data_IF_175724094272
#
_entry.id   IF_175724094272
#
_cell.length_a   1.000
_cell.length_b   1.000
_cell.length_c   1.000
_cell.angle_alpha   90.00
_cell.angle_beta   90.00
_cell.angle_gamma   90.00
#
_symmetry.space_group_name_H-M   'P 1'
#
loop_
_entity.id
_entity.type
_entity.pdbx_description
1 polymer ?
#
# COMPACT_ATOMS: atom_id res chain seq x y z
N UNK A 1 53.30 -3.28 28.79
CA UNK A 1 54.12 -4.71 27.88
C UNK A 1 53.45 -5.97 27.56
N UNK A 2 52.81 -5.51 26.14
CA UNK A 2 51.92 -6.54 25.71
C UNK A 2 52.61 -7.49 24.87
N UNK A 3 52.58 -8.66 25.39
CA UNK A 3 53.53 -9.64 24.06
C UNK A 3 52.81 -9.45 22.51
N UNK A 4 53.42 -10.04 21.25
CA UNK A 4 53.21 -9.99 20.12
C UNK A 4 52.06 -10.99 20.08
N UNK A 5 51.31 -10.60 18.95
CA UNK A 5 50.63 -12.20 18.20
C UNK A 5 51.55 -12.66 17.77
N UNK A 6 50.88 -13.93 16.64
CA UNK A 6 51.63 -15.04 16.10
C UNK A 6 51.21 -14.69 14.71
N UNK A 7 52.36 -14.55 13.61
CA UNK A 7 51.52 -14.87 12.27
C UNK A 7 51.17 -16.24 11.92
N UNK A 8 50.32 -16.09 10.85
CA UNK A 8 49.36 -17.58 10.52
C UNK A 8 50.99 -18.53 9.53
N UNK A 9 50.36 -19.71 10.08
CA UNK A 9 50.98 -21.14 9.00
C UNK A 9 50.86 -21.25 7.67
N UNK A 10 51.82 -21.46 7.17
CA UNK A 10 51.54 -21.56 5.63
C UNK A 10 50.95 -22.47 4.77
N UNK A 11 50.15 -22.79 3.34
CA UNK A 11 49.95 -23.36 2.32
C UNK A 11 49.40 -25.06 3.05
N UNK A 12 48.26 -25.39 2.88
CA UNK A 12 48.14 -26.81 2.56
C UNK A 12 47.54 -27.06 1.04
N UNK A 13 48.23 -27.74 0.45
CA UNK A 13 47.47 -28.50 -0.36
C UNK A 13 47.15 -29.43 -0.68
N UNK A 14 45.44 -28.98 -1.47
CA UNK A 14 44.64 -30.05 -1.76
C UNK A 14 44.49 -30.87 -2.88
N UNK A 15 44.83 -32.31 -2.60
CA UNK A 15 44.93 -33.51 -3.83
C UNK A 15 42.95 -33.11 -4.60
N UNK A 16 43.11 -33.50 -5.77
CA UNK A 16 41.40 -33.46 -6.27
C UNK A 16 40.88 -34.62 -6.09
N UNK A 17 39.40 -33.75 -5.98
CA UNK A 17 38.32 -34.52 -5.98
C UNK A 17 37.90 -35.37 -7.26
N UNK A 18 36.98 -36.84 -7.03
CA UNK A 18 36.72 -37.45 -7.95
C UNK A 18 35.58 -37.19 -8.63
N UNK A 19 35.15 -36.68 -9.78
CA UNK A 19 34.19 -36.53 -10.91
C UNK A 19 33.35 -37.33 -10.48
N UNK A 20 32.07 -37.49 -9.89
CA UNK A 20 30.73 -38.47 -9.87
C UNK A 20 29.57 -37.24 -9.29
N UNK A 21 28.46 -37.36 -10.42
CA UNK A 21 27.06 -37.03 -9.68
C UNK A 21 26.70 -35.53 -10.53
N UNK A 22 26.95 -34.86 -11.77
CA UNK A 22 26.51 -33.90 -11.92
C UNK A 22 24.59 -33.69 -12.01
N UNK A 23 24.11 -35.14 -11.71
CA UNK A 23 22.40 -35.04 -12.17
C UNK A 23 21.99 -34.59 -11.19
N UNK A 24 22.21 -34.71 -9.68
CA UNK A 24 21.67 -34.41 -8.72
C UNK A 24 21.50 -32.59 -8.07
N UNK A 25 22.80 -32.09 -8.37
CA UNK A 25 22.82 -30.69 -8.07
C UNK A 25 22.05 -29.23 -8.83
N UNK A 26 21.76 -30.20 -10.01
CA UNK A 26 20.80 -29.02 -11.05
C UNK A 26 19.49 -29.07 -10.52
N UNK A 27 18.71 -29.76 -9.76
CA UNK A 27 17.53 -29.79 -9.31
C UNK A 27 17.50 -29.16 -7.85
N UNK A 28 18.35 -29.56 -7.04
CA UNK A 28 18.57 -28.37 -6.10
C UNK A 28 19.22 -27.02 -6.43
N UNK A 29 20.03 -26.28 -7.07
CA UNK A 29 20.01 -25.69 -7.63
C UNK A 29 18.99 -25.09 -8.15
N UNK A 30 18.25 -25.62 -9.02
CA UNK A 30 16.35 -24.91 -9.48
C UNK A 30 15.70 -24.48 -8.59
N UNK A 31 15.58 -25.11 -7.57
CA UNK A 31 14.78 -25.30 -6.34
C UNK A 31 14.88 -23.99 -5.55
N UNK A 32 16.48 -24.01 -5.42
CA UNK A 32 16.93 -22.84 -4.59
C UNK A 32 16.93 -21.16 -5.28
N UNK A 33 17.37 -21.46 -6.46
CA UNK A 33 16.49 -20.42 -7.23
C UNK A 33 15.39 -19.51 -6.73
N UNK A 34 14.78 -20.19 -7.07
CA UNK A 34 13.20 -19.84 -7.44
C UNK A 34 12.16 -19.81 -6.12
N UNK A 35 13.16 -20.32 -4.87
CA UNK A 35 12.61 -19.71 -3.37
C UNK A 35 13.11 -18.31 -3.25
N UNK A 36 14.32 -17.89 -3.58
CA UNK A 36 15.03 -16.81 -3.26
C UNK A 36 14.68 -15.41 -4.13
N UNK A 37 14.12 -16.01 -5.42
CA UNK A 37 13.47 -14.98 -6.46
C UNK A 37 11.88 -14.14 -5.77
N UNK A 38 11.50 -15.47 -5.82
CA UNK A 38 10.18 -15.33 -4.48
C UNK A 38 10.19 -14.40 -3.70
N UNK A 39 11.00 -14.56 -2.46
CA UNK A 39 11.29 -13.73 -1.42
C UNK A 39 12.14 -12.39 -1.62
N UNK A 40 12.98 -12.37 -2.86
CA UNK A 40 13.41 -10.80 -3.02
C UNK A 40 12.40 -10.36 -3.80
N UNK A 41 11.54 -10.59 -4.79
CA UNK A 41 10.35 -10.01 -5.41
C UNK A 41 9.07 -9.62 -4.54
N UNK A 42 9.18 -10.55 -3.52
CA UNK A 42 7.84 -10.03 -2.12
C UNK A 42 8.78 -8.55 -1.36
N UNK A 43 10.16 -8.41 -1.34
CA UNK A 43 11.03 -7.79 -0.79
C UNK A 43 10.72 -6.23 -1.52
N UNK A 44 11.00 -6.45 -2.32
CA UNK A 44 11.30 -5.36 -3.54
C UNK A 44 9.92 -4.38 -4.07
N UNK A 45 8.77 -5.26 -3.89
CA UNK A 45 7.48 -4.55 -4.10
C UNK A 45 7.05 -4.19 -2.60
N UNK A 46 7.33 -4.30 -1.52
CA UNK A 46 7.30 -3.93 -0.45
C UNK A 46 8.06 -2.60 0.06
N UNK A 47 9.26 -2.57 -0.56
CA UNK A 47 10.38 -1.30 -0.48
C UNK A 47 9.57 0.45 -0.76
N UNK A 48 8.63 0.46 -1.38
CA UNK A 48 8.15 1.79 -1.28
C UNK A 48 7.33 2.20 -0.56
N UNK A 49 6.63 1.33 0.27
CA UNK A 49 5.42 1.51 1.53
C UNK A 49 5.99 2.41 2.59
N UNK A 50 5.26 3.25 2.44
CA UNK A 50 5.60 3.97 4.27
C UNK A 50 4.27 3.60 5.14
N UNK A 51 4.76 3.99 6.31
CA UNK A 51 3.35 4.11 7.19
C UNK A 51 2.90 5.84 7.07
N UNK A 52 1.49 5.89 6.73
CA UNK A 52 1.25 7.40 7.08
C UNK A 52 0.48 7.28 8.38
N UNK A 53 0.76 8.26 9.44
CA UNK A 53 -0.51 8.23 10.26
C UNK A 53 -1.51 9.98 9.78
N UNK A 54 -2.94 9.96 10.65
CA UNK A 54 -3.76 10.35 10.20
C UNK A 54 -4.96 10.65 11.14
N UNK A 55 -5.81 11.75 10.79
CA UNK A 55 -6.97 11.90 11.58
C UNK A 55 -7.74 12.67 11.39
N UNK A 56 -9.18 12.99 12.42
CA UNK A 56 -10.17 13.96 11.95
C UNK A 56 -9.12 15.13 12.35
N UNK A 57 -9.79 16.51 12.56
CA UNK A 57 -9.21 18.19 13.09
C UNK A 57 -9.13 18.09 14.82
N UNK A 58 -10.17 17.06 15.17
CA UNK A 58 -10.16 17.83 16.71
C UNK A 58 -9.07 15.84 17.47
N UNK A 59 -8.79 15.41 16.57
CA UNK A 59 -7.89 13.90 16.73
C UNK A 59 -8.58 13.22 18.06
N UNK A 60 -9.93 13.08 17.99
CA UNK A 60 -10.58 11.83 18.47
C UNK A 60 -10.79 10.78 17.53
N UNK A 61 -10.59 10.86 16.19
CA UNK A 61 -10.02 9.52 15.31
C UNK A 61 -8.88 9.46 14.77
N UNK A 62 -8.11 8.44 15.30
CA UNK A 62 -6.51 8.76 14.48
C UNK A 62 -6.78 6.54 13.61
N UNK A 63 -5.67 7.26 12.77
CA UNK A 63 -5.97 6.08 11.64
C UNK A 63 -4.03 6.02 11.62
N UNK A 64 -3.71 5.02 10.94
CA UNK A 64 -2.48 4.46 9.75
C UNK A 64 -2.40 4.02 8.86
N UNK A 65 -2.32 3.93 8.15
CA UNK A 65 -2.16 3.13 6.81
C UNK A 65 -0.77 2.99 5.39
N UNK A 66 -0.27 2.40 4.85
CA UNK A 66 0.79 1.95 4.65
C UNK A 66 0.30 2.11 3.28
N UNK A 67 0.78 3.29 2.29
CA UNK A 67 0.91 3.54 0.89
C UNK A 67 1.90 4.10 0.49
N UNK A 68 2.97 4.41 -1.41
CA UNK A 68 3.64 4.80 -1.42
C UNK A 68 3.72 6.40 -0.46
N UNK A 69 4.73 6.79 -0.33
CA UNK A 69 4.93 8.65 0.10
C UNK A 69 4.56 9.41 -1.48
N UNK A 70 4.71 8.82 -2.52
CA UNK A 70 4.07 9.52 -3.79
C UNK A 70 2.73 9.55 -3.92
N UNK A 71 1.76 10.13 -3.60
CA UNK A 71 0.77 9.75 -3.23
C UNK A 71 -0.24 10.00 -4.84
N UNK A 72 -0.81 9.28 -5.39
CA UNK A 72 -1.74 9.78 -6.64
C UNK A 72 -3.13 9.33 -5.77
N UNK A 73 -3.70 10.91 -5.81
CA UNK A 73 -4.57 11.37 -5.59
C UNK A 73 -5.84 11.62 -6.48
N UNK A 74 -6.88 10.84 -6.39
CA UNK A 74 -8.80 11.73 -7.33
C UNK A 74 -9.13 12.66 -6.72
N UNK A 75 -9.46 13.43 -7.32
CA UNK A 75 -10.54 14.94 -7.50
C UNK A 75 -11.20 14.46 -8.31
N UNK A 76 -12.51 13.91 -7.66
CA UNK A 76 -14.01 13.52 -8.37
C UNK A 76 -14.70 14.72 -8.41
N UNK A 77 -15.59 15.07 -9.73
CA UNK A 77 -16.72 16.39 -9.54
C UNK A 77 -18.15 15.55 -8.72
N UNK A 78 -18.15 14.42 -8.60
CA UNK A 78 -19.94 14.53 -8.45
C UNK A 78 -20.40 15.39 -7.20
N UNK A 79 -21.61 15.00 -6.74
CA UNK A 79 -22.26 16.73 -6.24
C UNK A 79 -21.95 16.05 -4.88
N UNK A 80 -21.37 15.18 -4.01
CA UNK A 80 -21.23 14.98 -2.57
C UNK A 80 -19.75 15.43 -2.91
N UNK A 81 -18.64 14.68 -3.09
CA UNK A 81 -17.27 15.03 -3.41
C UNK A 81 -16.98 16.53 -4.01
N UNK A 82 -17.64 17.47 -4.54
CA UNK A 82 -17.82 18.44 -4.67
C UNK A 82 -17.88 19.56 -3.68
N UNK A 83 -19.10 18.90 -2.56
CA UNK A 83 -19.42 19.77 -1.62
C UNK A 83 -18.63 19.26 -0.57
N UNK A 84 -17.83 18.31 -0.36
CA UNK A 84 -16.84 17.51 0.86
C UNK A 84 -15.50 18.32 0.25
N UNK A 85 -15.28 18.75 -0.86
CA UNK A 85 -14.03 19.18 -1.68
C UNK A 85 -13.32 17.36 -1.39
N UNK A 86 -13.54 16.09 -1.69
CA UNK A 86 -13.12 14.97 -1.64
C UNK A 86 -12.29 14.51 -2.26
N UNK A 87 -11.12 14.94 -2.28
CA UNK A 87 -9.64 13.88 -2.43
C UNK A 87 -9.44 13.41 -1.94
N UNK A 88 -9.04 12.29 -2.61
CA UNK A 88 -8.30 11.00 -1.68
C UNK A 88 -7.73 10.04 -2.47
N UNK A 89 -6.28 9.57 -2.18
CA UNK A 89 -5.23 8.40 -2.69
C UNK A 89 -6.14 6.68 -1.86
N UNK A 90 -6.50 5.66 -2.74
CA UNK A 90 -6.86 4.86 -2.68
C UNK A 90 -5.60 3.81 -2.02
N UNK A 91 -5.95 2.80 -0.63
CA UNK A 91 -5.61 2.07 -0.09
C UNK A 91 -5.91 0.34 0.11
N UNK A 92 -5.63 -0.09 0.26
CA UNK A 92 -6.50 -1.94 -0.04
C UNK A 92 -7.04 -1.64 1.54
N UNK A 93 -7.86 -2.65 2.15
CA UNK A 93 -8.22 -2.59 3.53
C UNK A 93 -7.37 -3.30 4.61
N UNK A 94 -6.47 -4.30 4.18
CA UNK A 94 -5.19 -4.76 4.08
C UNK A 94 -4.03 -3.94 5.19
N UNK A 95 -4.02 -2.66 4.15
CA UNK A 95 -3.03 -1.68 4.50
C UNK A 95 -3.16 -0.34 5.53
N UNK A 96 -4.86 -0.63 6.17
CA UNK A 96 -5.39 0.33 6.57
C UNK A 96 -5.59 -0.01 8.48
N UNK A 97 -5.07 0.63 9.62
CA UNK A 97 -5.77 0.46 10.90
C UNK A 97 -6.28 1.67 11.30
N UNK A 98 -7.83 1.54 11.45
CA UNK A 98 -8.02 2.15 12.54
C UNK A 98 -7.68 2.40 14.26
N UNK A 99 -6.85 2.99 14.31
CA UNK A 99 -6.48 3.41 15.85
C UNK A 99 -7.09 3.78 16.83
N UNK A 100 -7.98 4.89 16.75
CA UNK A 100 -9.09 5.00 17.58
C UNK A 100 -10.26 5.91 16.96
N UNK A 101 -11.09 5.69 18.02
CA UNK A 101 -12.20 6.63 17.28
C UNK A 101 -13.20 6.10 16.70
N UNK A 102 -13.22 4.39 16.54
CA UNK A 102 -14.81 4.00 16.46
C UNK A 102 -16.34 4.61 16.53
N UNK A 103 -15.92 4.79 17.85
CA UNK A 103 -17.42 5.36 18.37
C UNK A 103 -17.59 6.82 17.88
N UNK A 104 -16.75 7.86 17.49
CA UNK A 104 -16.52 8.88 17.52
C UNK A 104 -17.11 9.15 15.43
N UNK A 105 -17.03 7.95 14.94
CA UNK A 105 -17.23 7.79 13.35
C UNK A 105 -18.93 7.68 13.75
N UNK A 106 -19.42 8.69 12.40
CA UNK A 106 -20.91 8.50 12.01
C UNK A 106 -20.37 8.18 10.37
N UNK A 107 -21.87 7.62 9.41
CA UNK A 107 -21.30 7.32 8.47
C UNK A 107 -22.60 7.40 7.64
N UNK A 108 -22.70 8.58 6.40
CA UNK A 108 -23.88 8.77 5.42
C UNK A 108 -23.71 7.74 4.03
N UNK A 109 -24.56 7.56 3.52
CA UNK A 109 -24.70 6.88 2.57
C UNK A 109 -26.23 6.97 1.55
N UNK A 110 -25.98 6.68 0.26
CA UNK A 110 -26.81 7.46 -0.75
C UNK A 110 -26.74 6.87 -1.97
N UNK A 111 -27.87 7.24 -2.85
CA UNK A 111 -27.84 6.17 -4.02
C UNK A 111 -27.24 4.83 -4.34
N UNK A 112 -26.58 4.39 -4.84
CA UNK A 112 -26.20 2.86 -4.46
C UNK A 112 -26.18 2.26 -3.20
N UNK A 113 -25.73 3.20 -2.00
CA UNK A 113 -25.57 2.66 -0.94
C UNK A 113 -24.26 1.80 -0.69
N UNK A 114 -23.48 1.96 -1.59
CA UNK A 114 -21.80 1.15 -1.73
C UNK A 114 -21.02 1.83 -1.21
N UNK A 115 -20.94 3.36 -1.14
CA UNK A 115 -19.85 4.13 -0.65
C UNK A 115 -20.45 4.68 0.68
N UNK A 116 -20.01 4.79 1.43
CA UNK A 116 -19.64 4.76 3.19
C UNK A 116 -19.21 6.38 3.42
N UNK A 117 -19.61 7.38 3.18
CA UNK A 117 -18.88 8.84 3.55
C UNK A 117 -19.11 9.02 5.24
N UNK A 118 -17.77 7.93 5.48
CA UNK A 118 -17.54 8.25 7.26
C UNK A 118 -16.37 9.17 7.38
N UNK A 119 -16.90 9.62 8.92
CA UNK A 119 -16.48 11.30 8.77
C UNK A 119 -16.64 11.28 10.60
N UNK A 120 -15.97 12.28 11.65
CA UNK A 120 -16.29 12.40 12.45
C UNK A 120 -17.19 13.13 12.95
N UNK A 121 -18.24 12.68 14.24
CA UNK A 121 -18.88 13.26 14.48
C UNK A 121 -19.09 14.17 15.23
N UNK A 122 -18.08 14.32 15.55
CA UNK A 122 -17.24 15.94 16.98
C UNK A 122 -17.26 16.94 15.59
N UNK A 123 -16.43 17.04 15.08
CA UNK A 123 -15.35 17.73 13.76
C UNK A 123 -16.18 17.68 12.81
N UNK A 124 -16.76 16.97 12.20
CA UNK A 124 -17.59 16.85 10.77
C UNK A 124 -16.48 16.35 9.69
N UNK A 125 -14.95 16.26 10.17
CA UNK A 125 -13.98 15.97 9.02
C UNK A 125 -13.87 14.72 8.53
N UNK A 126 -14.00 14.23 7.34
CA UNK A 126 -14.04 12.44 6.31
C UNK A 126 -12.44 12.38 6.32
N UNK A 127 -11.77 12.12 7.21
CA UNK A 127 -10.35 11.52 7.25
C UNK A 127 -10.10 10.60 6.27
N UNK A 128 -10.77 9.69 6.29
CA UNK A 128 -10.66 8.58 5.32
C UNK A 128 -12.18 8.00 5.05
N UNK A 129 -12.81 7.40 3.67
CA UNK A 129 -14.15 6.77 3.94
C UNK A 129 -13.90 5.25 2.83
N UNK A 130 -14.72 4.36 2.79
CA UNK A 130 -15.34 3.78 1.69
C UNK A 130 -15.48 4.06 0.24
N UNK A 131 -14.76 3.87 -1.12
CA UNK A 131 -15.53 4.64 -2.39
C UNK A 131 -16.16 3.36 -2.42
N UNK A 132 -16.95 4.13 -3.97
CA UNK A 132 -18.08 3.41 -4.46
C UNK A 132 -17.14 2.38 -5.34
N UNK A 133 -16.06 3.02 -5.99
CA UNK A 133 -15.00 2.38 -7.17
C UNK A 133 -14.18 1.06 -6.05
N UNK A 134 -14.12 1.25 -4.59
CA UNK A 134 -13.77 0.26 -4.22
C UNK A 134 -14.20 0.20 -2.96
N UNK A 135 -14.94 -0.93 -2.42
CA UNK A 135 -15.54 -0.80 -1.75
C UNK A 135 -15.23 -2.37 -0.53
N UNK A 136 -13.65 -2.46 -1.43
CA UNK A 136 -12.73 -3.33 0.19
C UNK A 136 -11.79 -2.53 0.54
N UNK A 137 -11.63 -1.25 0.29
CA UNK A 137 -10.60 -0.72 0.84
C UNK A 137 -10.77 0.76 1.05
N UNK A 138 -10.31 1.64 1.36
CA UNK A 138 -10.38 3.11 1.83
C UNK A 138 -9.48 4.10 1.03
N UNK A 139 -10.61 5.31 1.00
CA UNK A 139 -9.90 6.61 -0.01
C UNK A 139 -10.12 7.36 1.68
N UNK A 140 -8.44 7.47 1.16
CA UNK A 140 -8.35 8.33 3.07
C UNK A 140 -7.33 9.83 2.28
N UNK A 141 -8.02 11.02 2.78
CA UNK A 141 -7.93 12.35 2.59
C UNK A 141 -6.63 12.97 2.83
N UNK A 142 -5.77 13.24 1.76
CA UNK A 142 -4.12 13.32 2.25
C UNK A 142 -4.36 14.25 3.29
N UNK A 143 -4.90 15.38 3.05
CA UNK A 143 -4.66 16.66 3.97
C UNK A 143 -5.22 16.22 5.32
N UNK A 144 -5.63 15.11 5.76
CA UNK A 144 -5.69 14.30 7.05
C UNK A 144 -4.82 13.49 7.44
N UNK A 145 -3.28 13.98 6.82
CA UNK A 145 -2.60 12.69 7.09
C UNK A 145 -1.78 14.12 8.29
N UNK A 146 -0.83 12.88 9.14
CA UNK A 146 0.18 14.29 9.45
C UNK A 146 1.20 14.42 8.96
N UNK A 147 2.18 15.56 8.86
CA UNK A 147 3.35 16.02 8.34
C UNK A 147 3.98 14.50 8.44
N UNK A 148 5.10 14.79 7.50
CA UNK A 148 6.83 13.75 7.83
C UNK A 148 6.62 12.70 7.15
N UNK A 149 5.71 12.25 5.90
CA UNK A 149 5.54 10.49 5.15
C UNK A 149 5.55 11.12 3.76
N UNK A 150 4.32 12.19 3.43
CA UNK A 150 4.16 12.55 2.07
C UNK A 150 5.74 12.76 1.35
N UNK A 151 5.75 12.71 0.15
CA UNK A 151 7.04 13.15 -0.45
C UNK A 151 6.33 13.95 -1.83
N UNK A 152 5.85 13.51 -2.14
CA UNK A 152 4.59 13.78 -3.85
C UNK A 152 2.96 13.87 -3.74
N UNK A 153 2.44 14.89 -4.69
CA UNK A 153 1.13 14.20 -4.57
C UNK A 153 0.82 14.48 -6.24
N UNK A 154 0.33 13.98 -7.07
CA UNK A 154 -0.35 13.83 -8.64
C UNK A 154 -1.68 13.51 -8.14
N UNK A 155 -2.74 14.74 -8.32
CA UNK A 155 -3.58 14.60 -8.71
C UNK A 155 -4.43 14.33 -10.36
N UNK A 156 -5.63 13.36 -10.43
CA UNK A 156 -6.35 13.33 -11.59
C UNK A 156 -7.34 13.33 -10.90
N UNK A 157 -8.03 13.97 -12.25
CA UNK A 157 -9.34 14.11 -12.22
C UNK A 157 -10.43 13.39 -12.23
N UNK A 158 -11.70 13.30 -11.77
CA UNK A 158 -12.34 12.06 -12.23
C UNK A 158 -13.79 12.48 -12.28
N UNK A 159 -14.54 12.06 -13.64
CA UNK A 159 -15.88 12.44 -13.57
C UNK A 159 -16.86 11.58 -12.88
N UNK A 160 -16.98 12.10 -12.01
CA UNK A 160 -18.07 11.59 -10.81
C UNK A 160 -19.59 11.73 -11.18
N UNK A 161 -19.94 12.89 -12.28
CA UNK A 161 -21.35 13.14 -12.70
C UNK A 161 -21.53 12.35 -13.83
N UNK A 162 -20.45 11.95 -14.50
CA UNK A 162 -20.92 10.44 -15.01
C UNK A 162 -20.21 9.27 -15.02
N UNK A 163 -20.57 9.10 -13.93
CA UNK A 163 -19.77 7.79 -12.86
C UNK A 163 -19.79 5.92 -13.87
N UNK A 164 -20.91 5.78 -14.56
CA UNK A 164 -20.44 4.45 -15.28
C UNK A 164 -19.75 4.75 -16.53
N UNK A 165 -19.66 5.48 -17.16
CA UNK A 165 -19.07 5.97 -18.59
C UNK A 165 -17.37 6.31 -18.06
N UNK A 166 -17.24 6.82 -16.78
CA UNK A 166 -15.95 7.10 -16.13
C UNK A 166 -15.15 5.80 -15.75
N UNK A 167 -16.23 4.82 -15.34
CA UNK A 167 -15.45 3.78 -14.60
C UNK A 167 -15.46 2.51 -15.93
N UNK A 168 -15.89 2.58 -16.92
CA UNK A 168 -16.32 1.83 -17.93
C UNK A 168 -14.33 2.12 -18.70
N UNK A 169 -14.24 3.70 -18.59
CA UNK A 169 -13.16 3.80 -19.67
C UNK A 169 -11.84 4.01 -18.91
N UNK A 170 -11.70 4.39 -17.42
CA UNK A 170 -11.20 4.16 -16.34
C UNK A 170 -10.13 2.66 -15.93
N UNK A 171 -8.60 2.84 -16.28
CA UNK A 171 -8.27 1.62 -16.20
C UNK A 171 -8.05 1.03 -15.09
N UNK A 172 -7.28 1.99 -13.83
CA UNK A 172 -6.34 1.33 -12.99
C UNK A 172 -7.42 1.55 -11.60
N UNK A 173 -8.20 2.36 -11.54
CA UNK A 173 -8.87 3.22 -10.28
C UNK A 173 -9.43 1.47 -9.91
N UNK A 174 -9.84 0.76 -10.07
CA UNK A 174 -10.30 -0.69 -9.72
C UNK A 174 -9.48 -1.39 -8.79
N UNK A 175 -8.32 -1.41 -9.41
CA UNK A 175 -6.88 -2.02 -8.92
C UNK A 175 -6.37 -1.46 -8.24
N UNK A 176 -7.25 -0.26 -7.25
CA UNK A 176 -5.83 0.53 -5.94
C UNK A 176 -6.42 -0.11 -4.79
N UNK A 177 -7.59 -0.40 -4.85
CA UNK A 177 -7.57 -1.58 -3.75
C UNK A 177 -6.92 -2.97 -3.28
N UNK A 178 -6.47 -3.41 -4.72
CA UNK A 178 -6.43 -5.07 -4.50
C UNK A 178 -4.81 -4.55 -4.29
N UNK A 179 -4.40 -5.87 -3.65
CA UNK A 179 -3.20 -6.14 -2.32
C UNK A 179 -2.06 -6.29 -4.01
N UNK A 180 -0.87 -5.66 -3.70
CA UNK A 180 -0.17 -6.27 -5.11
C UNK A 180 0.61 -7.37 -5.23
N UNK A 181 -0.13 -7.85 -4.63
CA UNK A 181 0.05 -9.85 -4.85
C UNK A 181 -1.21 -10.61 -5.89
N UNK A 182 -2.21 -9.53 -6.28
CA UNK A 182 -3.20 -9.85 -6.91
C UNK A 182 -3.06 -9.43 -8.38
N UNK A 183 -2.06 -8.43 -8.93
CA UNK A 183 -2.24 -7.74 -10.28
C UNK A 183 -1.43 -8.46 -11.51
N UNK A 184 -0.56 -9.52 -11.23
CA UNK A 184 -0.26 -10.15 -12.05
C UNK A 184 -0.71 -11.99 -12.12
N UNK A 185 -2.32 -12.15 -11.93
CA UNK A 185 -2.69 -13.58 -12.73
C UNK A 185 -3.79 -12.97 -13.07
N UNK A 186 -3.57 -12.10 -14.45
CA UNK A 186 -4.67 -12.51 -15.83
C UNK A 186 -3.32 -12.16 -16.72
N UNK A 187 -3.61 -13.80 -17.16
CA UNK A 187 -2.96 -14.20 -18.92
C UNK A 187 -3.74 -13.35 -20.15
#
# INVERSE_FOLDING_TARGET
>A
ITPPLPSPPAHCHMTPIPKTSHRLIHKYEQTVRIHYDGMLFFFLRRMDLVKHTGGCHCGAVRFEAWSSPDLHVFHCNCSVCTKKQNRHFIVPKNAFTLLQGSDNLTTYTFNTHVAKHTFCKICGVQSFYTPRSNPDGYGVAPHCLDPGTVRSVTVETFCGEKWEESMQAHKSIRDMSKPAADSQLRD
#
